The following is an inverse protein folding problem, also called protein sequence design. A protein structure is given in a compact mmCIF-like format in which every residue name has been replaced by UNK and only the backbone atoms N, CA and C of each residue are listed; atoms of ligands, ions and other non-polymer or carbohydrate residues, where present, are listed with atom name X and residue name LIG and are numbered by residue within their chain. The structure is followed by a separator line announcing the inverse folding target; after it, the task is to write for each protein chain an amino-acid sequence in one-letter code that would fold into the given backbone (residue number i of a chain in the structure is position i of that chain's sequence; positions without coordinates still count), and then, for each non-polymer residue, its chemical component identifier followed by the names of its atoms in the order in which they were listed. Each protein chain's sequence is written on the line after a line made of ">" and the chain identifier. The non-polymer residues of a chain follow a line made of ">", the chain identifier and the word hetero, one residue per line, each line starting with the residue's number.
data_IF_521834323142
#
_entry.id   IF_521834323142
#
_cell.length_a   1.000
_cell.length_b   1.000
_cell.length_c   1.000
_cell.angle_alpha   90.00
_cell.angle_beta   90.00
_cell.angle_gamma   90.00
#
_symmetry.space_group_name_H-M   'P 1'
#
loop_
_entity.id
_entity.type
_entity.pdbx_description
1 polymer ?
#
# COMPACT_ATOMS: atom_id res chain seq x y z
N UNK A 1 7.08 -25.26 -0.36
CA UNK A 1 6.52 -23.79 -0.31
C UNK A 1 6.78 -22.86 0.46
N UNK A 2 6.65 -21.67 0.26
CA UNK A 2 7.18 -20.61 1.05
C UNK A 2 6.34 -20.41 2.31
N UNK A 3 6.67 -20.00 3.50
CA UNK A 3 6.33 -19.83 4.94
C UNK A 3 5.25 -19.08 4.79
N UNK A 4 3.87 -18.91 5.11
CA UNK A 4 3.09 -17.54 5.02
C UNK A 4 3.22 -16.45 5.98
N UNK A 5 3.54 -17.72 7.10
CA UNK A 5 2.78 -16.87 8.30
C UNK A 5 1.47 -16.35 8.57
N UNK A 6 0.65 -17.65 7.95
CA UNK A 6 -0.64 -16.82 8.00
C UNK A 6 -1.28 -16.74 9.62
N UNK A 7 -0.90 -16.40 10.01
CA UNK A 7 -1.30 -15.94 11.80
C UNK A 7 -2.95 -15.86 11.52
N UNK A 8 -3.87 -15.53 10.62
CA UNK A 8 -5.30 -15.06 11.16
C UNK A 8 -6.05 -15.25 9.72
N UNK A 9 -6.83 -15.32 9.69
CA UNK A 9 -7.98 -15.47 8.64
C UNK A 9 -9.64 -15.22 8.90
N UNK A 10 -9.93 -14.18 8.29
CA UNK A 10 -11.17 -13.78 9.09
C UNK A 10 -12.28 -13.32 8.36
N UNK A 11 -13.62 -13.39 8.31
CA UNK A 11 -14.81 -13.22 7.25
C UNK A 11 -15.78 -12.45 7.64
N UNK A 12 -16.24 -11.16 7.34
CA UNK A 12 -17.30 -10.03 7.76
C UNK A 12 -18.03 -9.97 6.74
N UNK A 13 -19.70 -10.25 7.12
CA UNK A 13 -20.53 -10.33 6.56
C UNK A 13 -21.29 -11.76 5.80
N UNK A 14 -21.86 -12.06 4.93
CA UNK A 14 -22.32 -12.78 4.24
C UNK A 14 -22.08 -12.80 2.80
N UNK A 15 -21.84 -13.67 2.02
CA UNK A 15 -21.85 -13.60 0.77
C UNK A 15 -23.16 -13.38 -0.03
N UNK A 16 -23.46 -12.26 -0.78
CA UNK A 16 -25.03 -11.94 -1.15
C UNK A 16 -24.75 -11.61 -2.62
N UNK A 17 -23.48 -12.08 -3.44
CA UNK A 17 -23.40 -11.90 -4.55
C UNK A 17 -23.08 -10.64 -4.89
N UNK A 18 -22.91 -9.72 -3.64
CA UNK A 18 -22.55 -8.25 -4.33
C UNK A 18 -20.57 -8.21 -4.54
N UNK A 19 -20.34 -9.58 -4.32
CA UNK A 19 -18.59 -9.01 -4.22
C UNK A 19 -18.37 -8.75 -2.84
N UNK A 20 -16.69 -8.46 -3.16
CA UNK A 20 -16.56 -8.94 -1.47
C UNK A 20 -14.90 -7.84 -2.08
N UNK A 21 -14.71 -6.81 -0.19
CA UNK A 21 -12.95 -6.71 -0.15
C UNK A 21 -12.29 -7.49 0.10
N UNK A 22 -11.41 -7.93 -0.20
CA UNK A 22 -10.10 -9.02 0.26
C UNK A 22 -8.81 -8.51 0.49
N UNK A 23 -8.47 -8.25 2.02
CA UNK A 23 -7.44 -7.39 2.67
C UNK A 23 -6.47 -8.62 2.51
N UNK A 24 -5.17 -8.54 1.91
CA UNK A 24 -3.96 -9.29 2.24
C UNK A 24 -3.16 -8.61 2.70
N UNK A 25 -2.91 -9.04 4.14
CA UNK A 25 -1.56 -8.21 4.95
C UNK A 25 -0.60 -9.03 5.24
N UNK A 26 0.33 -9.47 3.66
CA UNK A 26 1.69 -10.41 3.42
C UNK A 26 2.67 -10.32 4.66
N UNK A 27 2.67 -11.43 5.40
CA UNK A 27 4.09 -11.28 6.02
C UNK A 27 5.31 -11.42 4.75
N UNK A 28 6.56 -10.42 4.71
CA UNK A 28 7.49 -10.24 3.69
C UNK A 28 8.64 -10.52 4.56
N UNK A 29 9.66 -10.96 3.42
CA UNK A 29 10.98 -10.60 4.15
C UNK A 29 12.10 -10.12 2.77
N UNK A 30 12.87 -10.54 3.45
CA UNK A 30 14.01 -9.31 2.45
C UNK A 30 14.00 -10.63 0.87
N UNK A 31 14.28 -11.77 1.48
CA UNK A 31 14.46 -13.14 0.25
C UNK A 31 12.55 -12.85 -0.61
N UNK A 32 11.41 -12.58 -0.29
CA UNK A 32 10.37 -12.92 -0.81
C UNK A 32 10.76 -11.71 -2.12
N UNK A 33 11.72 -10.71 -1.75
CA UNK A 33 11.84 -9.74 -2.85
C UNK A 33 13.37 -10.07 -3.48
N UNK A 34 13.79 -10.90 -3.48
CA UNK A 34 15.13 -10.98 -4.60
C UNK A 34 14.68 -11.42 -5.86
N UNK A 35 13.38 -11.86 -6.21
CA UNK A 35 12.92 -11.74 -7.62
C UNK A 35 11.45 -11.55 -7.87
N UNK A 36 11.31 -11.20 -8.84
CA UNK A 36 9.49 -11.27 -9.76
C UNK A 36 9.02 -12.48 -9.41
N UNK A 37 9.72 -13.04 -9.78
CA UNK A 37 9.27 -15.13 -9.69
C UNK A 37 9.11 -15.21 -7.57
N UNK A 38 9.88 -14.93 -6.91
CA UNK A 38 9.78 -14.90 -5.37
C UNK A 38 8.40 -14.57 -4.82
N UNK A 39 8.71 -12.55 -5.03
CA UNK A 39 7.14 -12.34 -4.81
C UNK A 39 6.00 -12.55 -5.41
N UNK A 40 5.79 -13.28 -6.76
CA UNK A 40 4.51 -13.41 -7.46
C UNK A 40 4.39 -14.96 -6.56
N UNK A 41 5.50 -15.94 -6.50
CA UNK A 41 5.07 -17.28 -5.50
C UNK A 41 4.20 -17.07 -3.97
N UNK A 42 4.77 -16.04 -3.76
CA UNK A 42 4.34 -15.43 -2.06
C UNK A 42 2.97 -14.74 -1.93
N UNK A 43 2.62 -14.13 -3.11
CA UNK A 43 1.50 -13.66 -3.32
C UNK A 43 0.50 -14.48 -3.69
N UNK A 44 1.15 -15.50 -4.68
CA UNK A 44 -0.05 -16.45 -5.25
C UNK A 44 0.01 -17.77 -3.97
N UNK A 45 0.23 -17.63 -2.61
CA UNK A 45 0.35 -18.76 -1.85
C UNK A 45 -1.03 -17.97 -0.84
N UNK A 46 -1.10 -16.53 -0.69
CA UNK A 46 -2.07 -16.31 -0.38
C UNK A 46 -3.34 -15.72 -0.74
N UNK A 47 -3.29 -15.78 -2.49
CA UNK A 47 -4.31 -15.95 -3.03
C UNK A 47 -4.99 -17.41 -3.42
N UNK A 48 -4.35 -18.24 -3.20
CA UNK A 48 -4.55 -19.77 -3.07
C UNK A 48 -4.74 -20.40 -1.74
N UNK A 49 -5.01 -19.24 -0.52
CA UNK A 49 -5.16 -19.55 0.62
C UNK A 49 -6.83 -18.85 0.59
N UNK A 50 -6.76 -17.79 -0.04
CA UNK A 50 -8.30 -17.31 0.02
C UNK A 50 -9.46 -18.24 -1.23
N UNK A 51 -8.85 -18.44 -1.87
CA UNK A 51 -9.51 -19.09 -2.69
C UNK A 51 -9.83 -20.57 -2.42
N UNK A 52 -9.41 -21.15 -1.60
CA UNK A 52 -9.52 -22.31 -1.13
C UNK A 52 -10.91 -22.45 0.42
N UNK A 53 -10.76 -20.59 0.82
CA UNK A 53 -12.17 -20.23 1.66
C UNK A 53 -12.85 -20.14 1.06
N UNK A 54 -13.42 -20.09 -0.16
CA UNK A 54 -14.45 -19.90 -1.45
C UNK A 54 -14.40 -18.12 -1.39
N UNK A 55 -13.57 -17.67 -0.93
CA UNK A 55 -13.93 -15.91 -1.00
C UNK A 55 -13.15 -15.04 -2.33
N UNK A 56 -13.12 -15.70 -3.31
CA UNK A 56 -12.69 -15.29 -4.15
C UNK A 56 -14.07 -15.24 -5.56
N UNK A 57 -13.96 -14.55 -6.30
CA UNK A 57 -15.03 -14.43 -7.49
C UNK A 57 -14.75 -13.28 -8.23
N UNK A 58 -15.67 -13.08 -9.56
CA UNK A 58 -15.30 -11.60 -10.57
C UNK A 58 -15.72 -10.57 -10.16
N UNK A 59 -16.24 -10.43 -8.62
CA UNK A 59 -16.72 -9.03 -8.04
C UNK A 59 -15.73 -8.98 -6.95
N UNK A 60 -14.33 -9.93 -6.70
CA UNK A 60 -13.77 -9.49 -5.10
C UNK A 60 -12.79 -8.54 -6.24
N UNK A 61 -12.22 -7.68 -4.90
CA UNK A 61 -11.53 -6.34 -4.93
C UNK A 61 -10.49 -7.03 -3.75
N UNK A 62 -9.32 -7.49 -4.33
CA UNK A 62 -7.86 -7.40 -3.34
C UNK A 62 -7.53 -6.00 -3.45
N UNK A 63 -6.77 -6.10 -2.21
CA UNK A 63 -6.15 -5.07 -1.84
C UNK A 63 -4.70 -5.29 -1.01
N UNK A 64 -3.69 -5.06 -1.47
CA UNK A 64 -2.40 -5.00 -0.86
C UNK A 64 -1.80 -3.98 0.00
N UNK A 65 -1.29 -4.07 0.74
CA UNK A 65 -0.87 -2.71 1.53
C UNK A 65 0.04 -1.80 0.95
N UNK A 66 0.63 -0.36 1.26
CA UNK A 66 1.65 0.44 1.22
C UNK A 66 2.91 -0.26 1.22
N UNK A 67 4.07 0.22 0.09
CA UNK A 67 5.11 0.10 0.30
C UNK A 67 5.22 -1.37 -0.20
N UNK A 68 3.91 -2.42 -0.81
CA UNK A 68 4.46 -3.92 -1.10
C UNK A 68 5.07 -3.87 -2.17
N UNK A 69 5.11 -2.91 -2.78
CA UNK A 69 6.24 -3.19 -4.28
C UNK A 69 7.53 -2.35 -4.02
N UNK A 70 7.40 -1.18 -2.90
CA UNK A 70 8.99 -0.18 -3.10
C UNK A 70 10.08 -1.09 -2.86
N UNK A 71 9.74 -2.32 -1.73
CA UNK A 71 10.75 -3.61 -1.62
C UNK A 71 11.55 -4.28 -2.99
N UNK A 72 11.03 -4.05 -4.10
CA UNK A 72 11.89 -4.85 -5.20
C UNK A 72 12.75 -3.93 -5.69
N UNK A 73 12.92 -2.97 -5.08
CA UNK A 73 14.15 -2.23 -5.20
C UNK A 73 15.73 -3.37 -5.05
N UNK A 74 15.27 -4.25 -4.11
CA UNK A 74 16.29 -5.59 -4.06
C UNK A 74 15.98 -6.83 -5.23
N UNK A 75 15.05 -6.47 -5.92
CA UNK A 75 15.02 -7.29 -7.13
C UNK A 75 16.36 -7.37 -8.04
N UNK A 76 16.50 -8.50 -8.01
CA UNK A 76 17.70 -9.54 -9.31
C UNK A 76 19.25 -8.44 -8.72
N UNK A 77 19.09 -8.48 -7.19
CA UNK A 77 20.55 -8.10 -6.89
C UNK A 77 21.14 -8.78 -6.30
N UNK A 78 22.76 -9.17 -6.34
CA UNK A 78 23.42 -10.57 -5.92
C UNK A 78 22.88 -10.77 -4.64
N UNK A 79 23.00 -11.97 -3.71
CA UNK A 79 22.83 -12.18 -2.50
C UNK A 79 23.31 -11.72 -1.34
N UNK A 80 24.45 -11.37 -1.86
CA UNK A 80 24.77 -10.61 -0.52
C UNK A 80 24.39 -9.00 -0.23
N UNK A 81 23.16 -8.83 -1.13
CA UNK A 81 22.75 -7.50 -0.64
C UNK A 81 21.63 -7.48 0.12
N UNK A 82 20.72 -8.86 -0.11
CA UNK A 82 20.05 -9.24 1.40
C UNK A 82 20.26 -10.35 2.24
N UNK A 83 21.44 -10.86 1.90
CA UNK A 83 22.37 -11.53 2.78
C UNK A 83 22.37 -10.88 4.10
N UNK A 84 21.74 -10.25 4.73
CA UNK A 84 22.29 -8.76 5.97
C UNK A 84 21.10 -9.14 7.12
N UNK A 85 21.30 -8.36 8.17
CA UNK A 85 20.12 -8.06 9.28
C UNK A 85 19.98 -6.65 8.95
N UNK A 86 20.86 -5.71 7.98
CA UNK A 86 20.90 -4.23 8.32
C UNK A 86 20.33 -3.71 7.19
N UNK A 87 19.48 -2.96 7.23
CA UNK A 87 19.20 -1.99 5.90
C UNK A 87 20.69 -0.99 5.12
N UNK A 88 21.21 -0.61 6.51
CA UNK A 88 22.27 0.21 5.71
C UNK A 88 23.69 -0.61 5.36
N UNK A 89 23.56 -1.93 5.66
CA UNK A 89 25.04 -2.67 5.10
C UNK A 89 24.11 -3.37 3.43
N UNK A 90 22.62 -3.22 3.49
CA UNK A 90 22.30 -4.05 2.08
C UNK A 90 22.41 -2.59 0.98
N UNK A 91 22.10 -1.38 1.93
CA UNK A 91 22.25 -0.20 0.82
C UNK A 91 23.45 0.26 0.02
N UNK A 92 24.45 -0.11 1.32
CA UNK A 92 25.93 -0.13 0.61
C UNK A 92 26.24 -0.87 -0.29
N UNK A 93 25.72 -2.10 -0.14
CA UNK A 93 26.30 -3.23 -0.99
C UNK A 93 25.39 -3.03 -2.69
N UNK A 94 24.13 -2.39 -2.61
CA UNK A 94 23.82 -1.89 -3.36
C UNK A 94 24.31 -1.10 -4.36
N UNK A 95 24.79 0.21 -3.84
CA UNK A 95 25.51 1.15 -4.34
C UNK A 95 26.84 0.67 -4.62
N UNK A 96 27.51 0.16 -4.04
CA UNK A 96 28.61 -0.73 -4.53
C UNK A 96 28.49 -1.11 -6.00
N UNK A 97 27.25 -2.37 -5.64
CA UNK A 97 27.42 -2.73 -6.99
C UNK A 97 26.84 -1.78 -8.22
N UNK A 98 26.11 -0.94 -7.86
CA UNK A 98 25.64 -0.13 -9.14
C UNK A 98 26.43 1.28 -8.83
N UNK A 99 27.57 1.61 -8.39
CA UNK A 99 27.81 3.15 -7.99
C UNK A 99 28.12 4.04 -9.11
N UNK A 100 28.65 3.63 -10.16
CA UNK A 100 28.57 4.31 -11.50
C UNK A 100 27.07 5.20 -12.35
N UNK A 101 26.33 4.10 -11.89
CA UNK A 101 24.91 4.54 -11.65
C UNK A 101 24.33 5.40 -10.32
N UNK A 102 24.54 5.07 -9.86
CA UNK A 102 24.17 5.40 -8.12
C UNK A 102 24.54 6.70 -8.54
N UNK A 103 25.69 7.41 -8.77
CA UNK A 103 26.71 8.54 -8.67
C UNK A 103 25.65 10.09 -9.90
N UNK A 104 25.86 8.99 -10.53
CA UNK A 104 25.08 9.69 -11.64
C UNK A 104 23.40 10.31 -11.29
N UNK A 105 22.70 9.25 -10.90
CA UNK A 105 21.78 9.59 -10.87
C UNK A 105 21.60 10.64 -8.61
N UNK A 106 22.59 10.28 -7.98
CA UNK A 106 22.98 11.13 -6.87
C UNK A 106 23.07 12.61 -7.09
N UNK A 107 24.03 12.65 -8.86
CA UNK A 107 24.43 14.08 -9.07
C UNK A 107 23.10 14.97 -9.47
N UNK A 108 21.97 14.39 -10.29
CA UNK A 108 21.65 14.75 -10.75
C UNK A 108 20.43 14.60 -10.28
N UNK A 109 19.87 14.20 -8.71
CA UNK A 109 19.10 14.01 -7.96
C UNK A 109 18.41 15.60 -7.81
N UNK A 110 17.12 16.42 -7.61
CA UNK A 110 16.75 17.50 -7.77
C UNK A 110 16.28 17.29 -5.78
N UNK A 111 15.76 16.37 -5.42
CA UNK A 111 15.34 16.03 -4.08
C UNK A 111 16.42 16.03 -2.92
N UNK A 112 15.61 16.87 -1.85
CA UNK A 112 16.36 16.81 -0.72
C UNK A 112 17.18 15.78 0.04
N UNK A 113 16.09 14.37 -0.36
CA UNK A 113 16.86 13.47 -0.02
C UNK A 113 16.92 13.14 -1.09
N UNK A 114 18.46 13.09 -1.05
CA UNK A 114 19.38 12.50 -2.60
C UNK A 114 19.47 11.01 -2.53
N UNK A 115 20.14 10.56 -1.58
CA UNK A 115 20.34 9.12 -1.44
C UNK A 115 19.47 8.05 -1.81
N UNK A 116 18.10 8.51 -0.97
CA UNK A 116 16.54 7.36 -1.03
C UNK A 116 16.57 7.75 -2.67
N UNK A 117 16.27 9.40 -3.09
CA UNK A 117 15.80 9.45 -4.70
C UNK A 117 16.73 8.82 -5.25
N UNK A 118 18.36 8.49 -5.32
CA UNK A 118 19.09 8.07 -6.24
C UNK A 118 18.87 6.24 -6.62
N UNK A 119 18.59 5.85 -5.25
CA UNK A 119 18.41 4.42 -5.43
C UNK A 119 16.76 4.16 -5.98
N UNK A 120 15.73 4.87 -5.61
CA UNK A 120 14.90 4.36 -6.25
C UNK A 120 14.57 4.90 -7.80
N UNK A 121 15.07 5.96 -8.17
CA UNK A 121 15.72 6.70 -9.80
C UNK A 121 16.79 5.31 -10.17
N UNK A 122 17.49 4.47 -10.04
CA UNK A 122 18.53 3.59 -10.23
C UNK A 122 17.77 2.51 -10.02
N UNK A 123 16.64 2.30 -9.77
CA UNK A 123 16.24 0.82 -9.84
C UNK A 123 14.58 0.87 -10.76
N UNK A 124 14.45 2.20 -10.83
CA UNK A 124 12.99 2.06 -11.30
C UNK A 124 12.22 1.06 -11.81
N UNK A 125 12.82 1.33 -13.19
CA UNK A 125 13.04 0.17 -14.13
C UNK A 125 12.18 -1.25 -14.14
N UNK A 126 13.47 -1.82 -13.29
CA UNK A 126 13.52 -3.25 -12.34
C UNK A 126 12.17 -3.33 -11.83
N UNK A 127 11.77 -2.43 -10.80
CA UNK A 127 10.86 -2.53 -9.88
C UNK A 127 9.62 -2.57 -10.76
N UNK A 128 9.37 -1.28 -11.44
CA UNK A 128 8.15 -1.26 -12.64
C UNK A 128 7.85 -2.78 -13.12
N UNK A 129 8.45 -3.08 -13.69
CA UNK A 129 8.56 -4.26 -14.69
C UNK A 129 8.41 -5.69 -13.58
N UNK A 130 8.89 -5.84 -12.70
CA UNK A 130 8.87 -7.22 -11.98
C UNK A 130 7.26 -7.07 -11.01
N UNK A 131 7.50 -5.42 -10.77
CA UNK A 131 5.77 -5.24 -9.71
C UNK A 131 4.37 -6.21 -10.83
N UNK A 132 4.72 -4.82 -12.14
CA UNK A 132 3.53 -5.12 -13.38
C UNK A 132 3.71 -6.59 -13.38
N UNK A 133 4.62 -7.37 -13.77
CA UNK A 133 4.75 -8.67 -13.88
C UNK A 133 3.66 -9.70 -13.13
N UNK A 134 3.84 -9.67 -11.88
CA UNK A 134 3.48 -10.11 -10.79
C UNK A 134 2.22 -10.12 -10.54
N UNK A 135 1.53 -8.50 -10.15
CA UNK A 135 0.46 -8.44 -10.27
C UNK A 135 -0.53 -8.49 -11.40
N UNK A 136 -0.18 -8.35 -12.46
CA UNK A 136 -0.91 -8.38 -13.74
C UNK A 136 -1.52 -10.03 -13.62
N UNK A 137 -0.33 -10.89 -13.58
CA UNK A 137 -0.19 -12.27 -13.61
C UNK A 137 -1.18 -12.44 -12.36
N UNK A 138 -1.19 -11.91 -10.98
CA UNK A 138 -2.49 -12.60 -10.47
C UNK A 138 -3.88 -12.29 -10.49
N UNK A 139 -3.75 -10.97 -10.60
CA UNK A 139 -5.04 -10.29 -11.12
C UNK A 139 -5.72 -11.52 -12.75
N UNK A 140 -4.84 -11.62 -13.07
CA UNK A 140 -5.55 -12.20 -14.50
C UNK A 140 -5.82 -14.50 -14.22
N UNK A 141 -5.03 -14.20 -13.24
CA UNK A 141 -5.00 -15.82 -13.06
C UNK A 141 -6.01 -16.06 -11.93
N UNK A 142 -6.65 -14.80 -11.41
CA UNK A 142 -7.15 -14.72 -10.29
C UNK A 142 -8.63 -14.55 -10.29
N UNK A 143 -8.56 -13.53 -11.83
CA UNK A 143 -9.43 -12.83 -12.19
C UNK A 143 -10.45 -12.02 -11.49
N UNK A 144 -9.29 -10.97 -10.34
CA UNK A 144 -9.94 -10.03 -9.29
C UNK A 144 -9.93 -8.48 -10.06
N UNK A 145 -10.51 -7.45 -9.46
CA UNK A 145 -9.34 -6.54 -9.42
C UNK A 145 -8.96 -6.45 -8.25
N UNK A 146 -7.63 -5.86 -8.20
CA UNK A 146 -6.52 -6.10 -7.33
C UNK A 146 -5.80 -4.56 -7.30
N UNK A 147 -6.30 -4.16 -6.22
CA UNK A 147 -5.52 -2.92 -5.52
C UNK A 147 -4.38 -3.19 -5.01
N UNK A 148 -3.23 -2.64 -5.93
CA UNK A 148 -1.44 -3.28 -6.05
C UNK A 148 -1.05 -3.15 -4.88
N UNK A 149 -1.22 -2.49 -3.71
CA UNK A 149 -0.64 -1.37 -2.54
C UNK A 149 0.29 -0.47 -3.09
N UNK A 150 1.61 0.08 -2.71
CA UNK A 150 2.05 1.04 -3.17
C UNK A 150 3.75 0.61 -3.64
N UNK A 151 4.25 1.65 -4.18
CA UNK A 151 5.44 1.62 -4.81
C UNK A 151 6.17 2.76 -4.92
N UNK A 152 7.15 3.05 -4.98
CA UNK A 152 7.73 4.76 -5.13
C UNK A 152 8.69 4.33 -6.46
N UNK A 153 8.09 5.59 -7.50
CA UNK A 153 8.46 5.68 -9.02
C UNK A 153 8.34 6.86 -9.44
N UNK A 154 9.45 7.20 -10.14
CA UNK A 154 9.62 8.56 -11.02
C UNK A 154 8.81 8.69 -11.81
N UNK A 155 7.63 9.72 -12.17
CA UNK A 155 6.86 10.35 -12.58
C UNK A 155 6.03 8.89 -13.45
N UNK A 156 5.53 7.99 -12.75
CA UNK A 156 4.75 6.86 -12.84
C UNK A 156 3.95 7.38 -13.71
N UNK A 157 3.76 6.15 -14.89
CA UNK A 157 2.48 6.59 -15.89
C UNK A 157 2.09 4.92 -16.34
N UNK A 158 0.67 4.82 -17.17
CA UNK A 158 0.02 3.72 -17.21
C UNK A 158 0.49 4.06 -19.37
N UNK A 159 0.99 2.85 -20.06
CA UNK A 159 1.41 2.57 -21.52
C UNK A 159 0.86 1.21 -21.86
N UNK A 160 -0.44 1.44 -22.55
CA UNK A 160 -0.79 -0.13 -23.06
C UNK A 160 -1.45 -1.03 -22.11
N UNK A 161 -1.97 -0.31 -20.91
CA UNK A 161 -1.82 -1.27 -19.93
C UNK A 161 -1.47 -2.02 -18.75
N UNK A 162 0.54 -0.90 -19.46
CA UNK A 162 1.29 -1.38 -18.07
C UNK A 162 1.66 -0.14 -17.50
N UNK A 163 1.75 -0.62 -16.28
CA UNK A 163 2.83 0.14 -15.28
C UNK A 163 4.21 0.82 -15.47
N UNK A 164 4.48 2.34 -16.21
CA UNK A 164 6.17 2.72 -16.24
C UNK A 164 6.50 3.46 -15.39
N UNK A 165 7.42 3.49 -15.09
CA UNK A 165 8.30 4.38 -14.47
C UNK A 165 8.78 5.76 -15.69
N UNK A 166 8.59 6.66 -15.18
CA UNK A 166 9.30 8.04 -16.08
C UNK A 166 10.45 8.71 -15.72
N UNK A 167 10.54 9.70 -16.31
CA UNK A 167 11.65 10.82 -15.83
C UNK A 167 10.65 11.72 -15.42
N UNK A 168 11.26 12.27 -13.97
CA UNK A 168 9.99 12.96 -13.26
C UNK A 168 10.39 12.83 -11.61
N UNK A 169 9.68 13.95 -11.02
CA UNK A 169 9.57 13.78 -9.74
C UNK A 169 8.91 12.43 -9.13
N UNK A 170 9.57 11.86 -7.64
CA UNK A 170 9.03 10.52 -7.55
C UNK A 170 7.93 10.83 -6.53
N UNK A 171 7.10 10.00 -6.79
CA UNK A 171 5.48 9.54 -6.41
C UNK A 171 5.41 8.44 -5.90
N UNK A 172 4.70 8.43 -4.77
CA UNK A 172 4.17 6.98 -3.67
C UNK A 172 2.74 6.66 -4.72
N UNK A 173 2.82 5.37 -5.24
CA UNK A 173 1.90 5.36 -6.59
C UNK A 173 1.16 3.68 -6.28
N UNK A 174 -0.09 3.86 -6.39
CA UNK A 174 -0.81 2.51 -6.25
C UNK A 174 -1.52 2.26 -7.64
N UNK A 175 -1.59 1.50 -8.58
CA UNK A 175 -2.14 1.09 -9.63
C UNK A 175 -3.16 0.26 -8.97
N UNK A 176 -3.97 0.79 -9.72
CA UNK A 176 -5.09 -0.70 -9.88
C UNK A 176 -5.38 -1.58 -11.06
N UNK A 177 -5.55 -2.58 -10.99
CA UNK A 177 -5.40 -3.75 -12.02
C UNK A 177 -6.53 -4.49 -11.89
N UNK A 178 -7.49 -4.24 -13.37
CA UNK A 178 -8.52 -5.59 -13.93
C UNK A 178 -8.51 -6.53 -13.80
N UNK A 179 -9.45 -7.15 -13.98
CA UNK A 179 -9.14 -8.83 -13.74
C UNK A 179 -8.76 -9.16 -15.04
N UNK A 180 -8.26 -8.35 -16.19
CA UNK A 180 -7.56 -8.96 -17.19
C UNK A 180 -6.13 -9.01 -17.26
N UNK A 181 -5.70 -8.37 -16.30
CA UNK A 181 -4.41 -8.07 -15.51
C UNK A 181 -3.79 -6.65 -16.11
N UNK A 182 -4.86 -6.00 -16.76
CA UNK A 182 -4.17 -4.59 -17.13
C UNK A 182 -4.36 -3.61 -16.43
N UNK A 183 -3.34 -2.63 -16.15
CA UNK A 183 -3.71 -1.70 -15.16
C UNK A 183 -4.83 -0.25 -15.69
N UNK A 184 -5.51 -0.07 -14.93
CA UNK A 184 -6.16 0.98 -15.38
C UNK A 184 -5.76 2.27 -15.75
N UNK A 185 -6.36 3.52 -16.51
CA UNK A 185 -5.86 3.87 -17.16
C UNK A 185 -4.96 5.23 -16.05
N UNK A 186 -5.90 5.36 -15.11
CA UNK A 186 -5.81 5.98 -13.98
C UNK A 186 -4.64 5.61 -12.82
N UNK A 187 -3.61 6.35 -12.27
CA UNK A 187 -2.88 5.78 -10.67
C UNK A 187 -3.61 6.75 -9.75
N UNK A 188 -3.59 6.11 -8.50
CA UNK A 188 -3.47 7.20 -7.21
C UNK A 188 -1.75 7.23 -6.73
N UNK A 189 -1.65 8.42 -6.81
CA UNK A 189 -1.01 9.13 -6.50
C UNK A 189 -0.70 9.77 -4.94
N UNK A 190 0.35 9.34 -4.02
CA UNK A 190 0.20 9.87 -2.72
C UNK A 190 0.00 11.41 -2.82
N UNK A 191 -1.35 11.86 -1.64
CA UNK A 191 -0.98 12.97 -1.76
C UNK A 191 -0.62 13.74 -0.84
N UNK A 192 -0.99 13.14 0.63
CA UNK A 192 0.07 13.47 1.86
C UNK A 192 1.34 12.66 2.04
N UNK A 193 2.50 12.83 1.68
CA UNK A 193 3.52 11.76 2.49
C UNK A 193 3.83 12.32 3.42
N UNK A 194 3.82 11.93 4.77
CA UNK A 194 4.61 11.81 5.93
C UNK A 194 5.88 12.83 5.52
N UNK A 195 6.73 13.32 7.28
CA UNK A 195 7.86 14.23 7.40
C UNK A 195 8.78 13.12 6.98
N UNK A 196 8.61 11.96 6.95
CA UNK A 196 9.58 11.14 6.66
C UNK A 196 9.42 11.17 4.67
N UNK A 197 8.58 11.03 4.41
CA UNK A 197 8.59 10.23 2.87
C UNK A 197 9.20 12.06 2.22
N UNK A 198 8.41 13.39 2.70
CA UNK A 198 8.62 14.49 2.06
C UNK A 198 9.72 15.05 1.47
N UNK A 199 11.22 14.24 2.03
CA UNK A 199 12.18 14.35 1.42
C UNK A 199 12.86 13.89 0.61
N UNK A 200 11.89 13.55 0.06
CA UNK A 200 12.38 12.47 -1.67
C UNK A 200 10.69 11.90 -2.02
N UNK A 201 9.91 12.01 -1.63
CA UNK A 201 8.63 11.92 -2.59
C UNK A 201 7.92 13.31 -3.04
N UNK A 202 7.35 13.39 -3.51
CA UNK A 202 6.55 14.61 -4.45
C UNK A 202 4.91 14.96 -3.54
N UNK A 203 4.18 15.56 -3.18
CA UNK A 203 2.74 15.08 -2.89
C UNK A 203 2.26 15.63 -4.13
N UNK A 204 1.01 14.95 -4.71
CA UNK A 204 0.11 15.01 -5.46
C UNK A 204 -0.78 16.44 -5.11
N UNK A 205 -1.60 16.35 -6.27
CA UNK A 205 -2.72 17.06 -6.43
C UNK A 205 -4.17 16.42 -6.16
N UNK A 206 -4.82 16.48 -4.81
CA UNK A 206 -6.26 15.97 -4.58
C UNK A 206 -7.10 16.17 -5.59
N UNK A 207 -6.92 17.49 -6.53
CA UNK A 207 -7.96 17.46 -7.79
C UNK A 207 -7.76 16.04 -8.57
N UNK A 208 -6.51 15.52 -8.71
CA UNK A 208 -6.01 14.71 -9.23
C UNK A 208 -6.17 12.61 -8.75
N UNK A 209 -6.80 13.03 -7.88
CA UNK A 209 -7.14 11.77 -7.19
C UNK A 209 -8.65 11.03 -7.74
N UNK A 210 -8.19 9.94 -8.24
CA UNK A 210 -9.44 9.45 -9.37
C UNK A 210 -10.04 8.33 -8.64
N UNK A 211 -11.24 7.76 -9.27
CA UNK A 211 -11.94 6.67 -9.03
C UNK A 211 -12.20 5.31 -9.80
N UNK A 212 -12.43 4.11 -9.69
CA UNK A 212 -12.47 3.40 -10.39
C UNK A 212 -14.04 2.18 -10.41
N UNK A 213 -14.55 2.27 -11.69
CA UNK A 213 -15.31 1.57 -12.00
C UNK A 213 -14.62 0.04 -11.70
N UNK A 214 -15.87 -0.65 -10.53
CA UNK A 214 -15.42 -2.29 -10.47
C UNK A 214 -16.48 -2.97 -10.64
N UNK A 215 -16.39 -4.37 -10.71
CA UNK A 215 -17.65 -4.92 -11.07
C UNK A 215 -18.37 -5.07 -9.72
N UNK A 216 -17.61 -4.79 -8.25
CA UNK A 216 -18.46 -4.69 -7.19
C UNK A 216 -18.59 -3.69 -6.67
N UNK A 217 -18.54 -2.29 -7.19
CA UNK A 217 -19.16 -1.21 -7.37
C UNK A 217 -18.09 0.21 -7.38
N UNK A 218 -18.38 1.67 -7.29
CA UNK A 218 -17.11 2.41 -7.60
C UNK A 218 -16.35 2.64 -6.32
N UNK A 219 -15.07 2.47 -6.58
CA UNK A 219 -14.14 2.00 -5.70
C UNK A 219 -13.38 3.41 -5.43
N UNK A 220 -13.06 3.57 -4.09
CA UNK A 220 -12.15 5.18 -4.08
C UNK A 220 -10.85 4.32 -3.15
N UNK A 221 -9.70 4.58 -3.66
CA UNK A 221 -8.39 4.36 -3.11
C UNK A 221 -7.61 5.68 -2.43
N UNK A 222 -7.21 5.38 -1.16
CA UNK A 222 -6.50 6.27 -0.22
C UNK A 222 -5.25 5.22 -0.11
N UNK A 223 -3.68 5.99 -0.20
CA UNK A 223 -2.45 5.45 0.57
C UNK A 223 -2.56 6.25 2.10
N UNK A 224 -2.75 5.39 2.92
CA UNK A 224 -1.78 5.31 4.11
C UNK A 224 -2.12 6.90 4.69
N UNK A 225 -1.42 7.99 4.92
CA UNK A 225 -1.71 8.91 5.39
C UNK A 225 -2.59 9.70 4.52
N UNK A 226 -2.94 9.38 3.79
CA UNK A 226 -4.23 10.19 2.56
C UNK A 226 -5.58 10.12 3.07
N UNK A 227 -5.76 9.00 4.58
CA UNK A 227 -6.78 8.41 4.82
C UNK A 227 -7.15 9.32 6.33
N UNK A 228 -6.29 10.19 6.43
CA UNK A 228 -6.41 11.24 7.78
C UNK A 228 -6.89 12.69 7.09
N UNK A 229 -7.12 12.86 5.90
CA UNK A 229 -7.11 13.90 5.30
C UNK A 229 -8.92 14.24 5.13
N UNK A 230 -9.97 15.38 6.15
CA UNK A 230 -10.93 15.51 4.98
C UNK A 230 -11.47 15.72 3.50
N UNK A 231 -10.11 16.56 3.08
CA UNK A 231 -10.41 16.86 1.34
C UNK A 231 -10.34 15.68 0.55
N UNK A 232 -9.46 14.60 1.08
CA UNK A 232 -9.73 13.24 0.19
C UNK A 232 -11.18 12.99 -0.07
N UNK A 233 -12.18 12.61 1.26
CA UNK A 233 -13.04 11.81 1.58
C UNK A 233 -14.28 13.15 0.77
N UNK A 234 -14.04 14.21 0.65
CA UNK A 234 -15.05 15.11 0.15
C UNK A 234 -14.85 14.60 -1.46
N UNK A 235 -13.28 14.59 -1.85
CA UNK A 235 -13.71 14.41 -3.13
C UNK A 235 -13.78 13.12 -3.70
N UNK A 236 -13.77 11.95 -2.87
CA UNK A 236 -13.98 10.58 -3.16
C UNK A 236 -15.61 10.81 -3.32
N UNK A 237 -16.45 11.76 -2.13
CA UNK A 237 -18.03 12.08 -2.82
C UNK A 237 -18.36 12.33 -3.84
N UNK A 238 -18.02 13.46 -3.70
CA UNK A 238 -17.90 14.20 -4.69
C UNK A 238 -18.16 13.41 -6.32
N UNK A 239 -17.06 12.18 -6.53
CA UNK A 239 -17.15 11.18 -7.40
C UNK A 239 -18.39 9.85 -6.87
N UNK A 240 -18.96 9.68 -6.11
CA UNK A 240 -20.37 8.81 -5.52
C UNK A 240 -19.72 7.66 -5.20
N UNK A 241 -18.47 7.36 -4.80
CA UNK A 241 -17.60 6.02 -4.67
C UNK A 241 -18.41 5.60 -3.90
N UNK A 242 -18.61 3.96 -3.69
CA UNK A 242 -19.27 3.08 -3.29
C UNK A 242 -18.31 2.43 -1.64
N UNK A 243 -17.48 2.56 -2.32
CA UNK A 243 -16.27 1.74 -1.70
C UNK A 243 -15.05 2.52 -1.33
N UNK A 244 -14.17 2.12 -0.17
CA UNK A 244 -12.89 2.36 -0.02
C UNK A 244 -12.12 1.42 0.32
N UNK A 245 -10.50 1.73 -0.58
CA UNK A 245 -9.55 0.57 0.04
C UNK A 245 -8.09 1.83 -0.03
N UNK A 246 -7.47 1.00 1.09
CA UNK A 246 -6.57 1.62 2.00
C UNK A 246 -5.55 0.96 2.53
N UNK A 247 -4.63 1.03 1.53
CA UNK A 247 -2.85 0.30 1.43
C UNK A 247 -2.20 1.18 2.66
N UNK A 248 -1.60 0.71 3.42
CA UNK A 248 -1.39 1.85 4.43
C UNK A 248 -0.04 0.57 4.69
N UNK A 249 1.22 1.39 5.84
CA UNK A 249 2.44 1.00 6.02
C UNK A 249 2.14 1.43 7.50
N UNK A 250 2.28 0.70 8.87
CA UNK A 250 1.58 0.92 10.12
C UNK A 250 3.51 1.19 11.07
N UNK A 251 4.54 0.55 10.25
CA UNK A 251 5.77 0.89 10.78
C UNK A 251 5.94 0.32 12.02
N UNK A 252 6.60 0.92 13.15
CA UNK A 252 6.61 0.22 14.96
C UNK A 252 5.70 -0.20 14.90
N UNK A 253 5.26 -1.20 15.79
CA UNK A 253 4.03 -1.45 16.43
C UNK A 253 4.28 -0.76 17.55
N UNK A 254 5.16 -0.69 18.34
CA UNK A 254 5.18 0.00 19.72
C UNK A 254 4.78 1.16 19.95
N UNK A 255 4.75 2.29 18.00
CA UNK A 255 4.00 3.63 17.82
C UNK A 255 2.85 3.74 18.43
N UNK A 256 1.76 2.45 17.99
CA UNK A 256 0.16 2.47 18.22
C UNK A 256 -0.37 2.81 19.44
N UNK A 257 0.96 2.50 20.26
CA UNK A 257 -0.07 2.92 21.92
C UNK A 257 0.95 4.12 22.59
N UNK A 258 1.92 4.75 21.80
CA UNK A 258 2.27 5.75 22.07
C UNK A 258 1.32 6.98 22.10
N UNK A 259 1.48 8.02 22.73
CA UNK A 259 0.74 9.49 22.56
C UNK A 259 1.28 10.26 21.32
N UNK A 260 -0.32 10.00 20.31
CA UNK A 260 -0.23 10.76 19.15
C UNK A 260 0.42 12.10 19.15
N UNK A 261 1.45 12.62 18.32
CA UNK A 261 1.90 13.51 18.05
C UNK A 261 1.18 14.58 17.12
N UNK A 262 0.26 14.50 16.25
CA UNK A 262 -0.30 14.98 15.47
C UNK A 262 -0.36 15.00 14.08
N UNK A 263 -0.82 15.88 13.11
CA UNK A 263 -0.31 14.91 11.49
C UNK A 263 0.99 15.29 10.82
N UNK A 264 1.32 14.04 10.72
CA UNK A 264 3.09 14.01 10.44
C UNK A 264 3.12 14.87 9.26
N UNK A 265 4.32 15.62 8.74
CA UNK A 265 4.58 16.45 7.64
C UNK A 265 3.79 17.49 7.17
N UNK A 266 2.45 18.00 7.99
CA UNK A 266 1.48 18.57 7.89
C UNK A 266 0.50 19.28 9.12
N UNK A 267 0.00 20.49 8.70
CA UNK A 267 -1.02 21.11 9.73
C UNK A 267 -2.43 20.06 9.85
N UNK A 268 -2.40 19.71 11.26
CA UNK A 268 -3.68 19.30 11.66
C UNK A 268 -4.99 20.33 10.37
N UNK A 269 -6.13 19.36 9.89
CA UNK A 269 -7.09 19.47 9.41
C UNK A 269 -8.21 20.33 10.93
N UNK A 270 -8.66 20.92 10.33
CA UNK A 270 -9.46 22.20 11.11
C UNK A 270 -10.96 21.80 12.14
N UNK A 271 -10.87 20.11 11.70
CA UNK A 271 -11.97 19.80 12.53
C UNK A 271 -11.27 18.91 13.13
N UNK A 272 -9.96 18.69 13.12
CA UNK A 272 -9.24 17.86 14.81
C UNK A 272 -9.09 18.56 15.90
N UNK A 273 -9.91 17.99 16.85
CA UNK A 273 -9.37 18.47 18.68
C UNK A 273 -8.12 18.35 18.44
N UNK A 274 -7.48 19.75 18.97
CA UNK A 274 -6.44 19.82 19.15
C UNK A 274 -6.18 18.97 20.88
N UNK A 275 -6.82 18.93 21.90
CA UNK A 275 -6.53 17.93 23.01
C UNK A 275 -6.82 16.66 22.51
N UNK A 276 -7.04 16.14 21.67
CA UNK A 276 -6.57 14.96 21.15
C UNK A 276 -5.01 14.71 21.25
N UNK A 277 -4.24 15.42 20.63
CA UNK A 277 -3.02 15.34 20.48
C UNK A 277 -2.44 15.30 21.80
N UNK A 278 -1.18 14.28 21.45
CA UNK A 278 -0.69 13.56 22.97
C UNK A 278 -1.41 13.62 24.48
N UNK A 279 -3.05 13.12 23.79
CA UNK A 279 -4.01 12.40 24.78
C UNK A 279 -4.36 11.25 23.93
N UNK A 280 -4.85 10.80 23.11
CA UNK A 280 -4.82 9.81 22.64
C UNK A 280 -3.77 8.96 21.89
N UNK A 281 -4.06 7.63 21.91
CA UNK A 281 -2.73 7.05 21.27
C UNK A 281 -2.73 7.38 19.76
N UNK A 282 -1.82 6.94 19.30
CA UNK A 282 -1.71 6.71 17.98
C UNK A 282 -2.90 5.85 17.36
N UNK A 283 -2.64 4.74 17.99
CA UNK A 283 -4.28 3.84 17.28
C UNK A 283 -5.50 4.39 17.50
N UNK A 284 -5.81 5.16 18.86
CA UNK A 284 -7.04 5.38 18.57
C UNK A 284 -7.45 6.76 17.95
N UNK A 285 -5.79 7.51 17.53
CA UNK A 285 -6.40 8.92 16.47
C UNK A 285 -6.50 8.17 15.19
N UNK A 286 -5.73 6.96 14.87
CA UNK A 286 -6.19 6.49 13.77
C UNK A 286 -7.47 5.99 13.42
N UNK A 287 -8.34 5.29 14.31
CA UNK A 287 -9.52 5.13 14.91
C UNK A 287 -10.43 6.61 14.50
N UNK A 288 -10.05 7.39 14.69
CA UNK A 288 -11.22 8.92 15.00
C UNK A 288 -10.76 9.49 13.48
N UNK A 289 -9.81 9.70 13.01
CA UNK A 289 -9.46 10.20 12.19
C UNK A 289 -8.63 9.99 10.45
N UNK A 290 -9.10 8.71 10.91
CA UNK A 290 -8.91 7.89 9.53
C UNK A 290 -10.07 7.22 9.09
N UNK A 291 -10.29 5.95 8.38
CA UNK A 291 -11.22 5.44 7.51
C UNK A 291 -12.55 5.38 8.13
N UNK A 292 -12.29 4.83 9.29
CA UNK A 292 -13.42 4.45 10.55
C UNK A 292 -14.34 5.87 11.04
N UNK A 293 -13.63 6.99 11.14
CA UNK A 293 -14.09 8.31 12.15
C UNK A 293 -14.73 9.69 10.52
N UNK A 294 -13.49 8.99 9.55
CA UNK A 294 -14.07 9.26 8.06
C UNK A 294 -14.79 9.19 6.89
N UNK A 295 -15.18 8.08 6.92
CA UNK A 295 -16.39 7.10 5.87
C UNK A 295 -17.25 8.04 5.91
N UNK A 296 -18.01 8.28 6.87
CA UNK A 296 -19.51 9.38 6.76
C UNK A 296 -19.36 10.48 6.26
N UNK A 297 -17.87 10.82 5.96
CA UNK A 297 -17.90 12.21 4.90
C UNK A 297 -18.42 11.72 3.45
N UNK A 298 -18.22 10.55 3.07
CA UNK A 298 -19.01 10.10 1.82
C UNK A 298 -20.27 9.38 1.73
N UNK A 299 -20.71 9.21 0.58
CA UNK A 299 -21.73 7.87 0.31
C UNK A 299 -21.58 6.21 0.50
N UNK A 300 -20.42 6.04 0.37
CA UNK A 300 -19.56 4.81 1.15
C UNK A 300 -19.79 4.16 2.20
N UNK A 301 -19.85 3.17 1.97
CA UNK A 301 -20.82 2.67 3.11
C UNK A 301 -19.78 1.39 3.40
N UNK A 302 -18.79 1.16 2.85
CA UNK A 302 -17.84 -0.03 2.96
C UNK A 302 -16.06 0.61 2.86
N UNK A 303 -15.71 0.27 3.90
CA UNK A 303 -14.29 0.10 3.84
C UNK A 303 -13.18 -0.67 4.05
N UNK A 304 -12.03 -0.72 3.88
CA UNK A 304 -11.10 -1.90 4.69
C UNK A 304 -9.86 -1.11 3.81
N UNK A 305 -9.06 -0.78 5.31
CA UNK A 305 -7.58 -0.53 5.25
C UNK A 305 -6.61 -1.44 6.17
N UNK A 306 -5.36 -1.82 5.27
CA UNK A 306 -4.61 -3.04 5.77
C UNK A 306 -3.44 -2.76 5.90
N UNK A 307 -2.30 -3.53 6.24
CA UNK A 307 -0.94 -3.04 6.86
C UNK A 307 -0.20 -4.00 6.22
N UNK A 308 0.97 -3.91 5.53
CA UNK A 308 2.30 -4.63 5.53
C UNK A 308 2.83 -5.06 6.57
N UNK A 309 3.00 -6.28 6.93
CA UNK A 309 3.76 -7.32 7.99
C UNK A 309 4.75 -7.59 7.68
N UNK A 310 5.48 -7.98 8.40
CA UNK A 310 7.13 -8.80 8.30
C UNK A 310 8.55 -8.21 8.94
N UNK A 311 9.56 -8.07 8.64
CA UNK A 311 10.73 -7.93 8.71
C UNK A 311 11.59 -7.96 7.57
N UNK A 312 11.54 -6.61 7.22
CA UNK A 312 12.76 -6.43 6.14
C UNK A 312 13.80 -6.21 6.92
N UNK A 313 14.82 -7.14 7.15
CA UNK A 313 15.84 -6.71 7.65
C UNK A 313 15.91 -6.23 8.89
N UNK A 314 16.63 -4.96 9.25
CA UNK A 314 16.00 -4.67 10.59
C UNK A 314 14.93 -3.45 11.09
N UNK A 315 14.50 -3.20 9.82
CA UNK A 315 12.99 -2.22 9.69
C UNK A 315 12.44 -3.22 10.50
N UNK A 316 11.67 -2.28 11.45
CA UNK A 316 10.43 -3.08 12.38
C UNK A 316 9.15 -2.74 11.24
N UNK A 317 8.79 -4.04 10.79
CA UNK A 317 7.35 -3.83 9.86
C UNK A 317 6.18 -4.33 11.26
N UNK A 318 5.24 -4.48 10.84
CA UNK A 318 4.00 -5.12 11.47
C UNK A 318 3.13 -4.17 12.66
N UNK A 319 3.54 -2.99 12.29
CA UNK A 319 2.48 -2.28 13.05
C UNK A 319 0.95 -2.00 12.33
N UNK A 320 0.45 -1.31 13.04
CA UNK A 320 -0.96 -1.15 12.24
C UNK A 320 -2.11 -1.72 12.53
N UNK A 321 -3.11 -1.17 12.68
CA UNK A 321 -4.46 -1.99 12.83
C UNK A 321 -5.51 -1.87 11.77
N UNK A 322 -5.54 -3.15 11.66
CA UNK A 322 -6.61 -3.78 10.27
C UNK A 322 -8.13 -3.16 10.80
N UNK A 323 -8.39 -2.10 9.59
CA UNK A 323 -9.59 -1.65 9.80
C UNK A 323 -10.40 -1.93 9.03
N UNK A 324 -12.10 -1.99 9.40
CA UNK A 324 -13.09 -3.18 8.52
C UNK A 324 -14.00 -1.80 9.09
N UNK A 325 -15.05 -1.76 7.87
CA UNK A 325 -16.04 -0.73 7.92
C UNK A 325 -17.08 -1.52 7.31
N UNK A 326 -17.93 -2.05 7.81
CA UNK A 326 -19.45 -2.27 6.97
C UNK A 326 -20.51 -1.51 7.01
N UNK A 327 -21.37 -0.96 6.19
CA UNK A 327 -23.02 -0.46 6.73
C UNK A 327 -22.29 0.75 7.63
N UNK A 328 -21.32 1.34 7.28
CA UNK A 328 -20.72 2.87 8.54
C UNK A 328 -19.89 2.69 9.70
N UNK A 329 -20.22 1.38 9.97
CA UNK A 329 -20.08 0.64 11.31
C UNK A 329 -18.85 0.22 11.26
N UNK A 330 -17.91 0.44 12.14
CA UNK A 330 -16.48 -0.10 12.54
C UNK A 330 -16.55 -1.47 12.96
N UNK A 331 -16.07 -2.77 12.27
CA UNK A 331 -16.28 -4.39 12.54
C UNK A 331 -14.58 -4.82 13.42
N UNK A 332 -13.79 -3.76 12.86
CA UNK A 332 -12.80 -4.06 12.64
C UNK A 332 -11.84 -3.76 13.29
N UNK A 333 -10.83 -3.07 14.52
CA UNK A 333 -9.66 -2.42 14.58
C UNK A 333 -8.62 -3.19 15.41
N UNK A 334 -7.77 -4.14 14.89
CA UNK A 334 -6.80 -5.19 15.66
C UNK A 334 -5.53 -5.17 14.74
N UNK A 335 -4.74 -5.67 15.18
CA UNK A 335 -3.45 -5.32 15.26
C UNK A 335 -3.15 -7.52 14.87
N UNK A 336 -2.19 -8.09 14.11
CA UNK A 336 -1.85 -9.45 14.14
C UNK A 336 -0.05 -8.98 14.09
N UNK A 337 0.39 -10.19 14.24
CA UNK A 337 1.79 -9.97 14.01
C UNK A 337 2.47 -10.75 12.72
N UNK A 338 1.48 -11.66 12.52
CA UNK A 338 1.80 -12.40 11.28
C UNK A 338 0.75 -12.16 9.85
N UNK A 339 0.90 -12.75 8.92
CA UNK A 339 0.33 -12.86 7.67
C UNK A 339 -1.17 -12.53 8.61
N UNK A 340 -2.14 -12.08 7.15
CA UNK A 340 -3.63 -11.84 7.55
C UNK A 340 -4.29 -11.78 6.28
N UNK A 341 -5.57 -12.44 6.58
CA UNK A 341 -6.90 -12.00 5.24
C UNK A 341 -8.00 -12.09 5.79
N UNK A 342 -8.42 -10.73 5.26
CA UNK A 342 -9.56 -10.41 6.03
C UNK A 342 -10.43 -10.23 4.52
N UNK A 343 -11.69 -11.11 4.59
CA UNK A 343 -12.89 -10.48 3.83
C UNK A 343 -14.04 -10.09 4.12
N UNK A 344 -14.42 -8.84 3.98
CA UNK A 344 -15.53 -8.25 3.58
C UNK A 344 -16.69 -8.45 2.37
N UNK A 345 -17.39 -9.07 2.78
CA UNK A 345 -18.21 -9.33 2.16
C UNK A 345 -19.48 -8.15 2.06
N UNK A 346 -19.67 -7.55 0.95
CA UNK A 346 -20.72 -6.41 0.35
C UNK A 346 -22.32 -6.64 0.38
#
# INVERSE_FOLDING_TARGET
>A
MSDLHLEESVEFGENRGCGNLLGIEPYITAADYASAQALGSKLDGYMSAARDRGWLNDRTIVVLPEYFGTWLVLADEPASVFQTDKLATAEVRLVLHHIFGFLWQLLTAKEQGKLEAAVFRLKAGVMADAYHSVLSTIAKTYRVTLVGGSLVLPAPRVEAGRLIAGKGPLYGVTPVYTPDGRVDSNLVLKLYPTSEELPFMTPASSAALPCFDTPAGKLGVLICADSWFPACYERLNAMDVDLIAIPSNGGDPLVWDQPWAGYSGWANPSDVDLKDVKRLTEGDAWRKYALAGRIGLTRARHGLNVFLRGQLLDMAGGGGRTTVVKNGELLRDKTVTGASLVNLWL
#
